data_IF_864492350646
#
_entry.id   IF_864492350646
#
_cell.length_a   1.000
_cell.length_b   1.000
_cell.length_c   1.000
_cell.angle_alpha   90.00
_cell.angle_beta   90.00
_cell.angle_gamma   90.00
#
_symmetry.space_group_name_H-M   'P 1'
#
loop_
_entity.id
_entity.type
_entity.pdbx_description
1 polymer ?
#
# COMPACT_ATOMS: atom_id res chain seq x y z
N UNK A 1 -27.54 -50.08 -33.27
CA UNK A 1 -27.18 -49.74 -31.95
C UNK A 1 -26.06 -49.19 -31.52
N UNK A 2 -25.75 -48.07 -32.92
CA UNK A 2 -24.62 -46.74 -32.79
C UNK A 2 -25.25 -45.57 -32.36
N UNK A 3 -26.26 -45.58 -32.25
CA UNK A 3 -27.12 -44.30 -31.94
C UNK A 3 -26.94 -43.82 -29.65
N UNK A 4 -27.63 -44.52 -29.72
CA UNK A 4 -27.53 -44.79 -27.68
C UNK A 4 -26.10 -44.87 -27.28
N UNK A 5 -24.60 -44.96 -27.83
CA UNK A 5 -23.61 -44.81 -27.61
C UNK A 5 -23.56 -43.28 -27.92
N UNK A 6 -23.92 -42.40 -28.33
CA UNK A 6 -23.86 -41.29 -28.67
C UNK A 6 -25.01 -40.03 -27.67
N UNK A 7 -26.19 -40.80 -27.22
CA UNK A 7 -27.20 -40.21 -26.37
C UNK A 7 -26.40 -40.58 -24.80
N UNK A 8 -25.44 -41.77 -24.96
CA UNK A 8 -24.85 -41.88 -23.49
C UNK A 8 -23.63 -40.72 -23.36
N UNK A 9 -23.07 -40.52 -24.37
CA UNK A 9 -22.04 -39.71 -24.28
C UNK A 9 -22.39 -38.35 -24.51
N UNK A 10 -23.49 -37.80 -25.11
CA UNK A 10 -24.05 -36.10 -25.25
C UNK A 10 -24.75 -35.90 -23.79
N UNK A 11 -24.92 -36.91 -23.07
CA UNK A 11 -25.97 -37.25 -21.70
C UNK A 11 -24.80 -36.80 -20.69
N UNK A 12 -23.86 -37.18 -20.54
CA UNK A 12 -22.46 -37.47 -19.78
C UNK A 12 -21.90 -35.80 -19.67
N UNK A 13 -21.66 -35.47 -21.11
CA UNK A 13 -21.47 -33.84 -20.97
C UNK A 13 -22.34 -32.71 -20.72
N UNK A 14 -23.93 -32.96 -20.77
CA UNK A 14 -24.75 -31.79 -20.15
C UNK A 14 -24.86 -31.87 -19.08
N UNK A 15 -24.67 -33.33 -18.12
CA UNK A 15 -24.51 -33.32 -16.60
C UNK A 15 -23.41 -32.53 -15.79
N UNK A 16 -22.11 -32.87 -16.78
CA UNK A 16 -21.02 -32.45 -16.41
C UNK A 16 -21.18 -30.98 -16.57
N UNK A 17 -21.12 -30.22 -17.66
CA UNK A 17 -21.97 -28.32 -17.50
C UNK A 17 -22.70 -28.24 -16.41
N UNK A 18 -24.11 -28.93 -16.08
CA UNK A 18 -24.81 -28.22 -15.00
C UNK A 18 -23.90 -28.37 -13.39
N UNK A 19 -22.86 -29.11 -12.97
CA UNK A 19 -22.58 -29.18 -11.56
C UNK A 19 -21.44 -28.21 -11.92
N UNK A 20 -20.75 -27.52 -12.96
CA UNK A 20 -20.31 -26.61 -13.14
C UNK A 20 -20.50 -25.24 -12.69
N UNK A 21 -22.25 -24.86 -12.61
CA UNK A 21 -22.80 -23.47 -12.66
C UNK A 21 -23.40 -23.49 -11.21
N UNK A 22 -23.39 -24.84 -10.31
CA UNK A 22 -23.93 -25.10 -8.88
C UNK A 22 -22.64 -24.66 -7.69
N UNK A 23 -21.05 -24.53 -8.63
CA UNK A 23 -20.23 -24.64 -7.93
C UNK A 23 -19.67 -23.16 -7.35
N UNK A 24 -20.60 -22.23 -7.76
CA UNK A 24 -20.69 -20.55 -7.80
C UNK A 24 -22.26 -19.58 -7.10
N UNK A 25 -22.04 -20.60 -5.71
CA UNK A 25 -23.20 -19.98 -5.14
C UNK A 25 -22.70 -19.92 -3.74
N UNK A 26 -21.74 -20.30 -3.18
CA UNK A 26 -21.34 -20.25 -1.60
C UNK A 26 -19.93 -18.57 -1.35
N UNK A 27 -20.01 -18.30 -2.00
CA UNK A 27 -19.36 -17.06 -1.79
C UNK A 27 -19.30 -16.65 -0.35
N UNK A 28 -19.57 -17.09 0.60
CA UNK A 28 -19.80 -16.83 2.08
C UNK A 28 -18.72 -15.37 2.92
N UNK A 29 -19.27 -14.62 2.88
CA UNK A 29 -18.88 -13.11 3.19
C UNK A 29 -19.03 -13.07 4.55
N UNK A 30 -17.81 -13.86 4.95
CA UNK A 30 -16.72 -13.59 6.03
C UNK A 30 -15.85 -12.32 5.92
N UNK A 31 -16.05 -12.04 7.61
CA UNK A 31 -15.16 -10.62 8.09
C UNK A 31 -13.68 -11.00 7.80
N UNK A 32 -13.39 -11.78 7.25
CA UNK A 32 -11.27 -12.21 6.73
C UNK A 32 -10.99 -11.01 5.62
N UNK A 33 -10.02 -9.97 6.40
CA UNK A 33 -9.67 -9.04 5.66
C UNK A 33 -9.88 -8.07 5.90
N UNK A 34 -10.76 -7.49 7.27
CA UNK A 34 -11.32 -6.00 6.94
C UNK A 34 -10.10 -5.61 7.99
N UNK A 35 -9.47 -4.08 8.13
CA UNK A 35 -8.61 -3.83 9.18
C UNK A 35 -9.20 -2.00 9.41
N UNK A 36 -8.92 -1.75 10.33
CA UNK A 36 -9.22 -0.15 10.58
C UNK A 36 -7.94 0.59 10.26
N UNK A 37 -8.40 1.78 10.33
CA UNK A 37 -7.27 2.37 9.34
C UNK A 37 -6.66 3.52 10.95
N UNK A 38 -5.43 3.63 11.01
CA UNK A 38 -4.66 4.27 12.13
C UNK A 38 -4.00 5.50 11.61
N UNK A 39 -3.62 6.47 12.42
CA UNK A 39 -2.88 7.62 11.82
C UNK A 39 -1.67 6.86 11.51
N UNK A 40 -1.24 7.27 10.21
CA UNK A 40 0.46 6.86 9.64
C UNK A 40 1.18 7.88 10.12
N UNK A 41 2.13 7.50 11.17
CA UNK A 41 3.35 7.57 11.25
C UNK A 41 4.70 7.15 10.87
N UNK A 42 5.37 7.66 10.74
CA UNK A 42 6.84 7.51 9.92
C UNK A 42 7.94 7.88 10.98
N UNK A 43 9.04 7.64 11.19
CA UNK A 43 10.02 7.98 11.93
C UNK A 43 10.97 8.30 11.29
N UNK A 44 11.62 9.91 10.84
CA UNK A 44 12.61 10.04 10.19
C UNK A 44 13.93 9.90 11.41
N UNK A 45 14.99 8.84 11.18
CA UNK A 45 16.14 8.92 11.75
C UNK A 45 16.86 10.71 10.75
N UNK A 46 17.57 11.76 11.61
CA UNK A 46 18.59 13.00 11.14
C UNK A 46 19.44 12.25 10.32
N UNK A 47 19.70 11.76 9.03
CA UNK A 47 20.81 11.57 8.30
C UNK A 47 21.61 12.70 8.29
N UNK A 48 22.22 13.41 9.04
CA UNK A 48 23.25 14.45 8.85
C UNK A 48 24.87 14.10 8.30
N UNK A 49 25.35 14.47 7.47
CA UNK A 49 26.35 14.28 7.11
C UNK A 49 27.64 14.20 8.17
N UNK A 50 27.06 15.03 9.66
CA UNK A 50 28.31 15.06 10.34
C UNK A 50 28.16 14.15 11.41
N UNK A 51 27.50 13.13 11.48
CA UNK A 51 27.37 11.99 12.29
C UNK A 51 27.69 10.81 11.97
N UNK A 52 28.66 10.68 10.99
CA UNK A 52 29.40 9.73 10.22
C UNK A 52 30.05 9.65 10.80
N UNK A 53 30.16 8.81 11.86
CA UNK A 53 31.54 8.02 12.95
C UNK A 53 30.84 7.42 14.45
N UNK A 54 29.74 8.38 14.84
CA UNK A 54 28.63 8.05 16.00
C UNK A 54 28.21 6.64 15.72
N UNK A 55 28.54 6.04 16.32
CA UNK A 55 28.02 4.50 17.17
C UNK A 55 27.13 4.96 17.99
N UNK A 56 25.64 5.14 17.30
CA UNK A 56 24.24 5.16 17.79
C UNK A 56 23.34 5.89 17.00
N UNK A 57 22.32 4.99 16.80
CA UNK A 57 21.17 5.32 16.53
C UNK A 57 20.54 5.98 17.71
N UNK A 58 20.72 7.37 18.30
CA UNK A 58 20.28 7.70 19.64
C UNK A 58 18.89 7.83 19.08
N UNK A 59 18.19 7.00 20.06
CA UNK A 59 16.75 7.14 19.82
C UNK A 59 15.95 8.69 19.92
N UNK A 60 16.36 9.29 21.00
CA UNK A 60 16.36 10.91 20.81
C UNK A 60 16.24 11.92 19.88
N UNK A 61 16.88 11.08 18.39
CA UNK A 61 17.01 12.23 17.82
C UNK A 61 16.06 11.74 16.12
N UNK A 62 15.24 10.40 16.78
CA UNK A 62 14.10 10.34 15.61
C UNK A 62 13.16 10.93 15.99
N UNK A 63 12.74 11.95 14.72
CA UNK A 63 11.66 12.78 14.36
C UNK A 63 10.16 11.38 14.12
N UNK A 64 9.38 11.48 15.17
CA UNK A 64 7.64 10.97 14.38
C UNK A 64 7.47 12.55 14.02
N UNK A 65 7.11 11.50 12.21
CA UNK A 65 6.36 12.70 11.41
C UNK A 65 5.01 12.02 11.14
N UNK A 66 4.10 12.65 11.38
CA UNK A 66 2.37 11.72 11.29
C UNK A 66 2.52 12.59 9.52
N UNK A 67 1.32 11.24 8.84
CA UNK A 67 1.54 11.69 7.76
C UNK A 67 -0.46 11.84 7.67
N UNK A 68 -0.65 12.76 6.51
CA UNK A 68 -1.69 12.70 6.07
C UNK A 68 -2.55 11.58 5.96
N UNK A 69 -3.68 11.14 6.51
CA UNK A 69 -4.90 9.82 6.37
C UNK A 69 -5.79 10.65 5.43
N UNK A 70 -5.58 10.58 3.74
CA UNK A 70 -6.16 10.92 2.68
C UNK A 70 -5.73 9.87 2.29
N UNK A 71 -6.99 9.57 1.20
CA UNK A 71 -7.05 8.65 -0.08
C UNK A 71 -7.14 9.46 -1.52
N UNK A 72 -6.75 9.28 -2.23
CA UNK A 72 -6.54 9.55 -3.24
C UNK A 72 -6.69 8.46 -4.76
N UNK A 73 -7.50 8.63 -5.69
CA UNK A 73 -8.43 7.94 -6.80
C UNK A 73 -6.74 7.36 -7.25
N UNK A 74 -6.08 7.92 -7.57
CA UNK A 74 -4.80 7.57 -8.21
C UNK A 74 -3.82 8.05 -8.08
N UNK A 75 -2.25 7.46 -8.44
CA UNK A 75 -1.21 7.80 -8.50
C UNK A 75 -0.13 7.89 -9.59
N UNK A 76 0.74 8.53 -9.76
CA UNK A 76 1.69 8.39 -10.90
C UNK A 76 2.96 7.96 -10.44
N UNK A 77 3.55 7.20 -11.00
CA UNK A 77 5.31 6.53 -11.09
C UNK A 77 5.96 7.71 -11.54
N UNK A 78 6.84 7.88 -11.14
CA UNK A 78 7.66 9.49 -11.24
C UNK A 78 9.18 8.92 -10.55
N UNK A 79 10.47 9.54 -11.83
CA UNK A 79 11.74 9.04 -10.82
C UNK A 79 12.19 10.57 -10.76
N UNK A 80 12.43 10.63 -8.93
CA UNK A 80 12.78 11.10 -8.85
C UNK A 80 14.37 11.40 -7.67
N UNK A 81 15.37 12.30 -8.04
CA UNK A 81 16.70 11.90 -7.06
C UNK A 81 16.29 12.09 -5.81
N UNK A 82 16.79 10.37 -5.30
CA UNK A 82 17.41 10.61 -3.66
C UNK A 82 19.12 10.85 -3.50
N UNK A 83 18.87 11.92 -2.51
CA UNK A 83 19.96 12.06 -2.19
C UNK A 83 20.77 10.52 -1.82
N UNK A 84 22.47 10.55 -2.17
CA UNK A 84 22.58 10.12 -1.71
C UNK A 84 23.29 9.67 -0.31
N UNK A 85 23.65 8.57 0.64
CA UNK A 85 24.28 8.50 2.04
C UNK A 85 25.84 8.71 1.63
N UNK A 86 25.94 8.40 3.03
CA UNK A 86 28.00 8.09 3.19
C UNK A 86 27.60 6.24 3.21
N UNK A 87 28.78 5.67 2.45
CA UNK A 87 28.91 4.01 2.68
C UNK A 87 29.42 3.66 3.63
N UNK A 88 29.53 1.91 4.05
CA UNK A 88 30.39 1.83 5.15
C UNK A 88 31.50 2.22 4.99
N UNK A 89 32.30 2.47 3.71
CA UNK A 89 33.96 2.65 3.85
C UNK A 89 34.20 4.07 3.72
N UNK A 90 32.68 5.02 4.00
CA UNK A 90 33.25 6.52 4.72
C UNK A 90 32.95 7.21 3.15
N UNK A 91 32.92 6.28 2.16
CA UNK A 91 32.34 7.60 0.86
C UNK A 91 31.50 7.86 0.37
N UNK A 92 31.38 9.34 -0.13
CA UNK A 92 29.94 9.78 -0.80
C UNK A 92 29.32 9.02 -1.64
N UNK A 93 28.15 8.16 -1.83
CA UNK A 93 27.23 8.13 -2.38
C UNK A 93 26.73 9.02 -3.57
N UNK A 94 27.23 9.32 -4.60
CA UNK A 94 26.43 10.08 -5.59
C UNK A 94 24.39 9.90 -5.02
N UNK A 95 23.83 10.55 -5.83
CA UNK A 95 22.62 10.97 -5.45
C UNK A 95 21.70 9.66 -6.54
N UNK A 96 21.01 8.86 -6.50
CA UNK A 96 20.88 7.78 -7.33
C UNK A 96 19.12 8.41 -7.36
N UNK A 97 18.19 7.53 -8.76
CA UNK A 97 17.17 8.00 -8.92
C UNK A 97 16.52 6.58 -8.54
N UNK A 98 15.46 7.05 -8.07
CA UNK A 98 14.16 6.27 -7.57
C UNK A 98 12.48 6.33 -8.32
N UNK A 99 12.27 4.78 -8.20
CA UNK A 99 10.58 5.12 -8.18
C UNK A 99 9.88 5.39 -7.09
N UNK A 100 8.93 7.06 -7.22
CA UNK A 100 8.14 7.14 -6.76
C UNK A 100 6.77 7.04 -6.99
N UNK A 101 6.06 6.92 -6.28
CA UNK A 101 4.47 7.56 -5.95
C UNK A 101 3.77 8.55 -6.13
N UNK A 102 4.07 8.94 -6.90
CA UNK A 102 3.64 10.84 -7.02
C UNK A 102 1.65 10.90 -6.61
N UNK A 103 1.40 11.48 -5.73
CA UNK A 103 -0.40 11.98 -6.03
C UNK A 103 -0.23 13.23 -5.50
N UNK A 104 -1.17 14.12 -6.28
CA UNK A 104 -1.69 15.58 -6.35
C UNK A 104 -3.01 16.04 -5.82
N UNK A 105 -3.27 17.01 -4.96
CA UNK A 105 -3.83 17.78 -4.72
C UNK A 105 -4.57 17.06 -3.16
N UNK A 106 -5.75 17.48 -2.42
CA UNK A 106 -5.89 17.21 -1.36
C UNK A 106 -6.79 16.15 -1.10
N UNK A 107 -7.04 14.93 -2.29
CA UNK A 107 -7.81 14.13 -2.10
C UNK A 107 -9.23 13.89 -1.00
N UNK A 108 -9.26 12.68 -0.96
CA UNK A 108 -10.55 12.74 0.42
C UNK A 108 -10.08 12.52 1.56
N UNK A 109 -10.24 13.03 2.50
CA UNK A 109 -9.92 12.97 3.97
C UNK A 109 -10.46 11.31 4.37
N UNK A 110 -9.47 10.63 5.35
CA UNK A 110 -10.23 9.76 5.65
C UNK A 110 -10.15 10.03 7.83
N UNK A 111 -11.21 9.14 8.21
CA UNK A 111 -11.01 9.23 10.21
C UNK A 111 -10.30 7.85 10.62
N UNK A 112 -9.42 8.08 11.44
CA UNK A 112 -8.78 6.79 12.36
C UNK A 112 -10.11 6.30 12.62
N UNK A 113 -9.86 4.68 12.37
CA UNK A 113 -10.93 3.50 12.75
C UNK A 113 -11.90 3.60 11.51
N UNK A 114 -11.74 3.84 10.52
CA UNK A 114 -12.51 3.40 9.60
C UNK A 114 -12.01 2.31 8.33
N UNK A 115 -12.77 1.23 9.02
CA UNK A 115 -12.64 0.12 7.98
C UNK A 115 -12.71 -0.40 6.78
N UNK A 116 -11.49 -0.85 6.37
CA UNK A 116 -10.78 -0.85 5.08
C UNK A 116 -10.63 -2.31 4.56
N UNK A 117 -10.85 -2.60 3.63
CA UNK A 117 -10.31 -3.81 2.75
C UNK A 117 -8.91 -3.11 1.95
N UNK A 118 -7.62 -4.18 2.51
CA UNK A 118 -6.45 -3.42 1.30
C UNK A 118 -6.80 -4.49 0.18
N UNK A 119 -6.40 -3.59 -0.93
CA UNK A 119 -6.80 -4.75 -2.43
C UNK A 119 -5.27 -4.79 -2.86
N UNK A 120 -4.60 -4.13 -2.91
CA UNK A 120 -2.93 -4.41 -3.74
C UNK A 120 -2.25 -2.99 -2.70
N UNK A 121 -0.55 -3.37 -2.74
CA UNK A 121 0.26 -2.38 -2.89
C UNK A 121 1.11 -2.35 -3.99
N UNK A 122 1.39 -0.78 -3.99
CA UNK A 122 2.21 -0.10 -5.22
C UNK A 122 3.13 -0.74 -5.23
N UNK A 123 4.04 -0.33 -6.15
CA UNK A 123 5.31 -0.98 -5.89
C UNK A 123 5.86 -0.50 -5.73
N UNK A 124 6.13 1.18 -5.99
CA UNK A 124 6.92 2.43 -5.42
C UNK A 124 7.62 2.12 -3.88
N UNK A 125 9.00 2.24 -3.82
CA UNK A 125 9.45 1.99 -2.60
C UNK A 125 9.44 3.59 -1.78
N UNK A 126 9.27 4.68 -2.47
CA UNK A 126 8.60 6.64 -2.16
C UNK A 126 7.82 7.03 -2.21
N UNK A 127 7.18 7.75 -1.50
CA UNK A 127 6.06 8.79 -2.09
C UNK A 127 6.34 9.70 -1.96
N UNK A 128 5.93 10.94 -2.31
CA UNK A 128 5.52 12.26 -3.03
C UNK A 128 4.69 12.87 -2.65
N UNK A 129 4.33 13.72 -1.89
CA UNK A 129 2.53 14.50 -1.98
C UNK A 129 2.78 16.02 -2.71
N UNK A 130 2.41 16.35 -3.61
CA UNK A 130 2.56 17.70 -4.27
C UNK A 130 0.99 18.33 -3.52
N UNK A 131 1.19 19.46 -2.92
CA UNK A 131 0.28 20.21 -2.49
C UNK A 131 0.75 21.60 -2.79
N UNK A 132 -0.14 22.38 -3.77
CA UNK A 132 -0.24 23.56 -4.54
C UNK A 132 0.62 24.81 -3.59
N UNK A 133 1.90 25.50 -3.54
CA UNK A 133 2.25 26.35 -2.79
C UNK A 133 3.25 25.70 -1.50
N UNK A 134 2.94 25.04 -1.75
CA UNK A 134 4.17 23.47 -0.59
C UNK A 134 5.33 23.06 -1.29
N UNK A 135 6.20 22.81 -0.58
CA UNK A 135 7.55 21.98 -0.64
C UNK A 135 6.80 20.70 -0.65
N UNK A 136 6.94 19.75 -2.12
CA UNK A 136 6.79 18.54 -1.84
C UNK A 136 7.57 17.39 -0.65
N UNK A 137 7.08 16.94 -0.06
CA UNK A 137 8.09 16.28 0.83
C UNK A 137 7.89 15.28 0.13
N UNK A 138 9.32 14.26 0.47
CA UNK A 138 9.52 12.95 -0.01
C UNK A 138 9.54 12.29 0.99
N UNK A 139 8.95 10.84 1.11
CA UNK A 139 9.10 10.05 1.73
C UNK A 139 9.35 8.16 1.71
N UNK A 140 10.25 7.77 2.24
CA UNK A 140 10.36 6.32 2.14
C UNK A 140 9.75 5.25 2.32
N UNK A 141 8.02 5.14 2.01
CA UNK A 141 7.20 4.68 2.08
C UNK A 141 6.75 4.11 1.00
N UNK A 142 5.68 3.20 0.59
CA UNK A 142 4.81 2.82 -0.30
C UNK A 142 3.34 2.96 0.40
N UNK A 143 2.38 3.17 -1.21
CA UNK A 143 1.21 3.06 -1.12
C UNK A 143 0.39 1.69 -1.27
N UNK A 144 -0.95 1.67 -0.53
CA UNK A 144 -1.81 0.97 -0.79
C UNK A 144 -3.36 1.05 -1.01
N UNK A 145 -3.50 0.46 -2.20
CA UNK A 145 -4.85 0.47 -2.36
C UNK A 145 -5.99 0.04 -1.54
N UNK A 146 -7.26 0.60 -0.96
CA UNK A 146 -8.14 0.36 0.22
C UNK A 146 -9.20 0.79 -0.59
N UNK A 147 -9.90 -0.22 0.00
CA UNK A 147 -11.65 -0.37 -0.17
C UNK A 147 -12.25 0.26 1.19
N UNK A 148 -13.15 0.70 1.31
CA UNK A 148 -13.37 1.30 2.35
C UNK A 148 -15.54 0.93 2.87
N UNK A 149 -15.36 -0.17 3.88
CA UNK A 149 -16.10 -0.88 4.02
C UNK A 149 -17.35 -0.78 3.84
N UNK A 150 -17.74 0.83 4.32
CA UNK A 150 -19.02 1.19 4.34
C UNK A 150 -19.90 1.84 3.10
N UNK A 151 -18.90 2.58 2.30
CA UNK A 151 -19.04 3.15 1.48
C UNK A 151 -18.49 2.12 -0.06
N UNK A 152 -17.84 1.51 0.02
CA UNK A 152 -16.92 0.50 -0.98
C UNK A 152 -16.65 1.74 -2.27
N UNK A 153 -16.23 2.94 -1.25
CA UNK A 153 -15.44 3.57 -2.58
C UNK A 153 -13.84 3.09 -2.14
N UNK A 154 -13.38 3.35 -3.25
CA UNK A 154 -11.72 2.43 -3.61
C UNK A 154 -10.59 3.99 -4.16
N UNK A 155 -9.66 3.60 -3.14
CA UNK A 155 -8.85 4.53 -3.02
C UNK A 155 -7.18 4.30 -2.78
N UNK A 156 -6.61 4.80 -2.93
CA UNK A 156 -4.71 5.03 -2.89
C UNK A 156 -4.71 5.79 -0.96
N UNK A 157 -3.98 5.06 -0.11
CA UNK A 157 -3.35 5.48 1.15
C UNK A 157 -2.17 5.48 1.13
N UNK A 158 -1.26 6.34 1.98
CA UNK A 158 0.18 5.45 2.36
C UNK A 158 0.20 4.20 3.14
N UNK A 159 0.94 3.26 2.94
CA UNK A 159 1.17 1.87 3.20
C UNK A 159 0.87 2.36 4.75
N UNK A 160 1.50 3.05 5.80
CA UNK A 160 1.65 3.02 7.33
C UNK A 160 0.13 3.67 7.50
N UNK A 161 -1.14 3.65 7.03
CA UNK A 161 -2.59 3.86 7.61
C UNK A 161 -3.11 2.36 7.41
N UNK A 162 -2.48 1.40 7.06
CA UNK A 162 -2.83 0.18 6.76
C UNK A 162 -2.25 -0.74 7.91
N UNK A 163 -0.87 -0.42 7.98
CA UNK A 163 -0.26 -1.44 8.38
C UNK A 163 -0.44 -1.48 9.76
N UNK A 164 -0.37 -3.13 10.12
CA UNK A 164 -0.60 -3.31 11.62
C UNK A 164 0.23 -3.43 12.87
N UNK A 165 1.66 -3.20 12.00
CA UNK A 165 3.39 -2.82 12.79
C UNK A 165 3.20 -2.24 13.85
N UNK A 166 2.14 -0.70 13.61
CA UNK A 166 2.44 0.16 14.67
C UNK A 166 1.80 0.42 15.91
N UNK A 167 0.45 -0.49 16.54
CA UNK A 167 0.27 -0.59 18.06
C UNK A 167 1.32 -1.27 18.71
N UNK A 168 1.69 0.13 19.40
CA UNK A 168 1.93 0.27 20.97
C UNK A 168 2.00 -0.90 21.53
N UNK A 169 2.24 -2.56 21.44
CA UNK A 169 2.23 -3.03 22.89
C UNK A 169 2.11 -2.72 23.55
N UNK A 170 1.11 -2.64 24.60
CA UNK A 170 0.98 -2.32 26.18
C UNK A 170 1.90 -3.15 26.58
#
# INVERSE_FOLDING_TARGET
MRNLKNYFFYGAIIVSLTILMAACSSGGGGEEGTITLIQPVIESAPVSARNVGEKKSDESLKRKIELPLIMWDAWEAKRYGVAGGIDSAGYFKPSVKADFCAVRGDGTPLEVGTKVQVLEHAACLYSIQFIEGQKAPQYMIGMSKIRVVETGQEGWVFSPAVNKFNEPTE
#
